data_IF_790198916430
#
_entry.id   IF_790198916430
#
_cell.length_a   1.000
_cell.length_b   1.000
_cell.length_c   1.000
_cell.angle_alpha   90.00
_cell.angle_beta   90.00
_cell.angle_gamma   90.00
#
_symmetry.space_group_name_H-M   'P 1'
#
loop_
_entity.id
_entity.type
_entity.pdbx_description
1 polymer ?
#
# COMPACT_ATOMS: atom_id res chain seq x y z
N UNK A 1 -11.91 4.97 35.07
CA UNK A 1 -11.74 3.91 34.64
C UNK A 1 -11.20 3.92 33.18
N UNK A 2 -9.79 3.48 33.05
CA UNK A 2 -9.51 3.34 31.61
C UNK A 2 -10.44 2.45 30.32
N UNK A 3 -10.85 2.45 29.36
CA UNK A 3 -11.63 2.03 28.82
C UNK A 3 -10.56 0.95 27.65
N UNK A 4 -10.90 -0.04 28.24
CA UNK A 4 -10.08 -1.15 27.38
C UNK A 4 -10.60 -1.14 26.13
N UNK A 5 -10.14 -1.37 24.75
CA UNK A 5 -9.74 -1.66 23.48
C UNK A 5 -9.38 -2.68 23.02
N UNK A 6 -9.80 -3.88 22.30
CA UNK A 6 -9.58 -5.15 21.90
C UNK A 6 -9.36 -4.64 20.59
N UNK A 7 -8.32 -5.46 19.65
CA UNK A 7 -8.08 -4.71 18.31
C UNK A 7 -7.66 -6.30 17.99
N UNK A 8 -8.62 -6.48 16.90
CA UNK A 8 -8.68 -8.25 15.97
C UNK A 8 -8.00 -7.69 14.90
N UNK A 9 -6.85 -8.58 14.81
CA UNK A 9 -5.79 -8.47 14.09
C UNK A 9 -4.99 -7.78 13.90
N UNK A 10 -3.62 -8.06 14.28
CA UNK A 10 -1.63 -7.51 14.50
C UNK A 10 -1.52 -7.24 12.74
N UNK A 11 -2.24 -6.84 11.64
CA UNK A 11 -1.92 -6.08 10.58
C UNK A 11 -1.38 -4.37 10.66
N UNK A 12 -1.22 -3.85 9.55
CA UNK A 12 -0.83 -2.72 9.47
C UNK A 12 -2.26 -1.79 9.62
N UNK A 13 -3.54 -1.84 9.35
CA UNK A 13 -4.94 -1.15 10.02
C UNK A 13 -4.87 -1.48 11.91
N UNK A 14 -4.64 -2.87 11.86
CA UNK A 14 -4.70 -3.31 13.69
C UNK A 14 -3.49 -2.43 14.48
N UNK A 15 -2.30 -2.57 14.02
CA UNK A 15 -1.16 -1.83 14.75
C UNK A 15 -1.64 -0.26 14.85
N UNK A 16 -1.68 0.47 13.50
CA UNK A 16 -2.19 1.60 13.35
C UNK A 16 -3.75 2.15 14.16
N UNK A 17 -4.56 1.73 14.56
CA UNK A 17 -5.51 2.17 15.42
C UNK A 17 -4.89 1.29 16.60
N UNK A 18 -4.03 0.76 17.05
CA UNK A 18 -3.46 0.46 18.33
C UNK A 18 -2.43 1.13 18.58
N UNK A 19 -1.78 2.10 18.03
CA UNK A 19 -0.74 3.48 17.54
C UNK A 19 -1.54 4.67 18.52
N UNK A 20 -3.00 5.00 17.49
CA UNK A 20 -3.80 5.91 17.80
C UNK A 20 -4.13 5.84 19.36
N UNK A 21 -4.83 4.80 19.87
CA UNK A 21 -5.73 4.43 21.11
C UNK A 21 -4.87 4.66 21.71
N UNK A 22 -3.43 3.56 22.04
CA UNK A 22 -2.78 3.90 23.04
C UNK A 22 -2.40 5.80 23.54
N UNK A 23 -2.17 6.22 22.56
CA UNK A 23 -1.60 7.62 22.83
C UNK A 23 -2.55 8.36 23.03
N UNK A 24 -4.16 7.96 23.00
CA UNK A 24 -5.23 7.96 23.65
C UNK A 24 -5.50 8.25 24.95
N UNK A 25 -4.69 7.14 25.77
CA UNK A 25 -4.63 7.14 26.62
C UNK A 25 -5.38 5.70 27.27
N UNK A 26 -5.96 5.03 26.10
CA UNK A 26 -6.73 4.16 25.96
C UNK A 26 -5.84 2.60 26.52
N UNK A 27 -6.69 1.74 27.21
CA UNK A 27 -5.93 0.36 27.04
C UNK A 27 -5.89 -0.40 26.49
N UNK A 28 -5.03 -0.96 26.01
CA UNK A 28 -5.34 -1.75 24.31
C UNK A 28 -4.82 -3.29 23.98
N UNK A 29 -5.33 -3.79 23.91
CA UNK A 29 -5.07 -5.35 23.60
C UNK A 29 -5.11 -5.72 22.07
N UNK A 30 -4.09 -6.47 21.47
CA UNK A 30 -3.99 -6.96 19.97
C UNK A 30 -4.16 -8.01 20.13
N UNK A 31 -4.73 -8.87 19.60
CA UNK A 31 -5.09 -10.33 19.03
C UNK A 31 -4.62 -10.87 17.77
N UNK A 32 -3.72 -11.68 17.36
CA UNK A 32 -3.50 -11.74 16.25
C UNK A 32 -3.41 -13.24 16.06
N UNK A 33 -3.86 -13.45 14.80
CA UNK A 33 -4.19 -15.32 14.70
C UNK A 33 -2.63 -16.20 14.01
N UNK A 34 -1.34 -15.53 13.70
CA UNK A 34 -0.28 -15.64 13.36
C UNK A 34 0.39 -15.06 14.78
N UNK A 35 1.88 -16.34 14.76
CA UNK A 35 3.29 -16.07 15.07
C UNK A 35 3.55 -14.87 15.33
N UNK A 36 3.41 -13.94 13.92
CA UNK A 36 4.47 -12.66 13.26
C UNK A 36 3.06 -11.72 13.06
N UNK A 37 2.98 -10.43 13.59
CA UNK A 37 2.62 -9.42 13.11
C UNK A 37 3.00 -8.51 11.57
N UNK A 38 2.07 -7.68 11.62
CA UNK A 38 2.06 -7.18 9.77
C UNK A 38 1.66 -7.28 8.97
N UNK A 39 0.84 -8.36 9.27
CA UNK A 39 -0.64 -8.51 8.28
C UNK A 39 0.33 -9.35 7.25
N UNK A 40 -0.30 -8.64 6.12
CA UNK A 40 0.25 -8.56 4.50
C UNK A 40 1.40 -7.87 4.35
N UNK A 41 1.69 -6.99 5.17
CA UNK A 41 3.02 -5.93 4.51
C UNK A 41 3.83 -7.01 5.41
N UNK A 42 4.31 -7.85 6.11
CA UNK A 42 5.00 -8.82 7.19
C UNK A 42 5.81 -9.35 5.87
N UNK A 43 7.21 -9.29 6.16
CA UNK A 43 8.18 -10.56 5.55
C UNK A 43 7.69 -11.99 5.77
N UNK A 44 8.31 -12.55 5.53
CA UNK A 44 8.23 -14.26 5.20
C UNK A 44 9.61 -15.21 5.63
N UNK A 45 9.89 -15.77 6.13
CA UNK A 45 10.94 -16.43 6.24
C UNK A 45 10.95 -17.80 4.67
N UNK A 46 12.00 -17.31 3.93
CA UNK A 46 12.06 -18.21 2.22
C UNK A 46 12.29 -19.87 2.85
N UNK A 47 11.88 -20.87 2.99
CA UNK A 47 12.08 -22.07 3.44
C UNK A 47 13.19 -22.08 2.64
N UNK A 48 14.08 -22.81 3.24
CA UNK A 48 15.48 -23.47 2.81
C UNK A 48 16.65 -22.59 2.61
N UNK A 49 16.01 -21.42 2.64
CA UNK A 49 17.44 -20.57 2.50
C UNK A 49 18.24 -20.30 3.97
N UNK A 50 18.06 -21.17 5.08
CA UNK A 50 18.86 -20.73 6.31
C UNK A 50 20.30 -22.26 6.11
N UNK A 51 21.45 -20.88 6.49
CA UNK A 51 22.35 -21.56 6.56
C UNK A 51 23.02 -22.29 7.57
N UNK A 52 23.99 -23.04 8.13
CA UNK A 52 24.26 -23.40 9.53
C UNK A 52 24.54 -22.18 10.39
N UNK A 53 24.51 -21.01 10.16
CA UNK A 53 25.23 -19.74 11.12
C UNK A 53 24.11 -18.70 10.54
N UNK A 54 23.25 -18.49 9.00
CA UNK A 54 22.23 -17.56 8.80
C UNK A 54 21.29 -17.89 8.95
N UNK A 55 20.25 -16.44 9.22
CA UNK A 55 18.68 -16.54 9.31
C UNK A 55 18.10 -17.11 8.16
N UNK A 56 16.96 -17.31 7.58
CA UNK A 56 16.36 -17.53 6.65
C UNK A 56 16.61 -16.17 5.54
N UNK A 57 16.41 -16.55 4.26
CA UNK A 57 16.50 -14.99 3.51
C UNK A 57 15.14 -14.80 3.69
N UNK A 58 14.67 -13.07 4.37
CA UNK A 58 13.58 -12.96 4.83
C UNK A 58 13.35 -12.41 2.74
N UNK A 59 11.72 -13.07 2.42
CA UNK A 59 10.70 -12.73 1.53
C UNK A 59 9.44 -11.64 1.80
N UNK A 60 9.64 -10.95 0.59
CA UNK A 60 8.13 -10.42 0.91
C UNK A 60 7.43 -10.77 -0.04
N UNK A 61 5.71 -10.25 0.29
CA UNK A 61 4.72 -11.03 -0.26
C UNK A 61 4.16 -10.21 -1.36
N UNK A 62 4.86 -9.31 -2.25
CA UNK A 62 5.00 -8.60 -3.27
C UNK A 62 5.54 -7.69 -2.89
N UNK A 63 5.55 -6.50 -4.39
CA UNK A 63 6.11 -4.68 -4.64
C UNK A 63 5.43 -4.33 -3.31
N UNK A 64 6.28 -3.47 -2.39
CA UNK A 64 6.46 -2.66 -1.94
C UNK A 64 6.53 -1.13 -1.75
N UNK A 65 5.89 -0.35 -1.77
CA UNK A 65 6.48 1.14 -2.21
C UNK A 65 5.73 2.03 -1.13
N UNK A 66 6.13 3.14 -1.01
CA UNK A 66 5.56 4.20 -0.05
C UNK A 66 5.39 5.21 -0.85
N UNK A 67 4.59 5.59 -1.67
CA UNK A 67 4.61 6.85 -2.55
C UNK A 67 3.96 8.03 -1.78
N UNK A 68 4.58 9.15 -1.90
CA UNK A 68 4.28 10.72 -1.48
C UNK A 68 3.15 11.24 -0.73
N UNK A 69 2.06 10.29 -1.11
CA UNK A 69 0.38 10.65 -1.08
C UNK A 69 0.43 9.90 0.22
N UNK A 70 1.06 9.29 0.81
CA UNK A 70 0.92 8.02 2.37
C UNK A 70 1.42 8.75 3.44
N UNK A 71 0.82 9.87 3.34
CA UNK A 71 1.00 10.70 4.76
C UNK A 71 0.82 10.20 6.03
N UNK A 72 -0.26 9.32 6.14
CA UNK A 72 -0.80 9.41 7.62
C UNK A 72 0.66 7.67 8.05
N UNK A 73 0.68 7.00 7.04
CA UNK A 73 1.55 6.58 7.36
C UNK A 73 3.44 6.73 7.86
N UNK A 74 3.40 8.05 6.69
CA UNK A 74 4.63 8.54 7.35
C UNK A 74 4.62 9.28 8.20
N UNK A 75 3.10 9.99 8.92
CA UNK A 75 3.24 10.37 10.18
C UNK A 75 3.42 9.37 11.41
N UNK A 76 2.95 8.37 11.24
CA UNK A 76 3.09 7.23 12.08
C UNK A 76 4.12 6.48 12.31
N UNK A 77 5.15 6.30 10.99
CA UNK A 77 6.44 5.67 10.97
C UNK A 77 7.55 6.91 11.45
N UNK A 78 7.09 8.47 11.83
CA UNK A 78 7.96 9.10 12.70
C UNK A 78 7.87 9.31 13.51
N UNK A 79 6.39 8.32 14.24
CA UNK A 79 6.31 8.66 15.70
C UNK A 79 6.95 7.50 16.50
N UNK A 80 7.85 6.22 15.77
CA UNK A 80 8.04 5.08 15.76
C UNK A 80 9.80 5.29 15.84
N UNK A 81 10.26 5.06 17.66
CA UNK A 81 11.29 5.06 17.28
C UNK A 81 12.44 4.27 16.88
N UNK A 82 13.56 4.63 16.23
CA UNK A 82 14.24 3.43 15.71
C UNK A 82 15.95 3.72 15.84
N UNK A 83 16.83 2.80 16.67
CA UNK A 83 17.95 3.29 16.61
C UNK A 83 18.57 4.70 16.83
N UNK A 84 19.53 5.10 15.68
CA UNK A 84 20.03 6.59 16.08
C UNK A 84 19.58 7.22 15.04
N UNK A 85 18.22 7.20 14.19
CA UNK A 85 16.94 7.96 13.46
C UNK A 85 17.03 8.81 14.21
N UNK A 86 16.66 10.34 13.57
CA UNK A 86 16.41 11.50 14.01
C UNK A 86 14.79 11.07 14.08
N UNK A 87 14.40 10.72 12.63
CA UNK A 87 12.71 10.70 12.01
C UNK A 87 11.87 9.42 12.41
N UNK A 88 13.34 8.64 13.74
CA UNK A 88 12.05 7.16 13.27
C UNK A 88 12.46 6.45 12.09
N UNK A 89 11.60 5.27 12.51
CA UNK A 89 11.35 4.60 11.22
C UNK A 89 11.22 5.12 9.76
N UNK A 90 11.02 6.16 9.80
CA UNK A 90 10.76 6.93 8.26
C UNK A 90 12.07 6.99 7.53
N UNK A 91 13.12 7.33 8.14
CA UNK A 91 14.29 7.03 7.84
C UNK A 91 15.17 5.75 7.39
N UNK A 92 14.48 5.21 7.62
CA UNK A 92 14.45 3.79 6.61
C UNK A 92 13.63 3.79 5.23
N UNK A 93 13.28 4.86 5.02
CA UNK A 93 12.83 5.16 3.79
C UNK A 93 13.85 5.64 2.33
N UNK A 94 13.99 5.36 1.55
CA UNK A 94 15.09 5.32 0.78
C UNK A 94 14.17 5.44 -1.09
N UNK A 95 14.62 7.01 -1.22
CA UNK A 95 13.91 7.59 -2.15
C UNK A 95 14.06 6.50 -3.72
N UNK A 96 13.25 6.20 -4.56
CA UNK A 96 13.35 5.50 -5.54
C UNK A 96 13.82 6.82 -6.78
N UNK A 97 14.45 6.57 -7.73
CA UNK A 97 15.10 7.43 -8.90
C UNK A 97 14.51 7.43 -10.23
N UNK A 98 13.96 5.77 -10.48
CA UNK A 98 14.00 5.59 -11.54
C UNK A 98 12.50 4.14 -11.36
N UNK A 99 11.45 3.79 -12.03
CA UNK A 99 10.69 3.00 -12.42
C UNK A 99 11.60 1.60 -13.46
N UNK A 100 11.74 0.75 -13.32
CA UNK A 100 11.90 -0.66 -14.27
C UNK A 100 10.64 -1.44 -14.30
N UNK A 101 10.13 -1.05 -15.66
CA UNK A 101 9.36 -1.71 -16.42
C UNK A 101 9.51 -3.17 -16.96
N UNK A 102 9.84 -4.33 -16.68
CA UNK A 102 10.05 -5.62 -17.83
C UNK A 102 9.07 -6.03 -17.85
N UNK A 103 9.28 -6.58 -19.29
CA UNK A 103 8.12 -7.43 -20.09
C UNK A 103 8.85 -8.35 -20.89
N UNK A 104 8.52 -9.61 -20.85
CA UNK A 104 8.77 -10.71 -21.41
C UNK A 104 8.64 -10.50 -23.08
N UNK A 105 10.01 -10.97 -23.00
CA UNK A 105 10.07 -11.01 -24.77
C UNK A 105 10.15 -9.54 -25.49
N UNK A 106 10.28 -8.31 -24.80
CA UNK A 106 10.36 -7.24 -24.88
C UNK A 106 11.66 -6.59 -24.52
N UNK A 107 12.38 -5.40 -24.80
CA UNK A 107 12.81 -4.19 -23.97
C UNK A 107 12.29 -3.77 -22.92
N UNK A 108 13.11 -3.91 -21.80
CA UNK A 108 12.61 -2.93 -20.49
C UNK A 108 12.13 -1.45 -20.70
N UNK A 109 11.27 -0.65 -20.08
CA UNK A 109 10.96 0.61 -20.08
C UNK A 109 11.74 1.07 -18.54
N UNK A 110 12.41 1.92 -18.65
CA UNK A 110 12.79 3.07 -17.56
C UNK A 110 11.87 4.04 -17.37
N UNK A 111 11.65 4.16 -16.42
CA UNK A 111 10.82 5.58 -16.33
C UNK A 111 11.41 6.21 -15.20
N UNK A 112 12.55 7.18 -15.31
CA UNK A 112 12.76 7.95 -14.52
C UNK A 112 12.12 8.91 -13.44
N UNK A 113 12.23 8.94 -12.26
CA UNK A 113 11.27 9.53 -11.71
C UNK A 113 12.03 10.90 -10.90
N UNK A 114 13.34 11.23 -11.12
CA UNK A 114 13.85 12.39 -11.17
C UNK A 114 13.36 13.54 -12.30
N UNK A 115 12.55 14.26 -11.61
CA UNK A 115 12.06 15.55 -12.68
C UNK A 115 13.08 16.10 -13.01
N UNK A 116 13.38 16.90 -14.19
CA UNK A 116 14.25 17.70 -14.82
C UNK A 116 13.00 18.78 -14.65
N UNK A 117 14.00 20.10 -13.77
CA UNK A 117 13.58 21.13 -13.14
C UNK A 117 13.46 22.25 -14.64
N UNK A 118 13.18 21.65 -15.96
CA UNK A 118 13.00 22.48 -17.06
C UNK A 118 11.77 21.95 -17.92
N UNK A 119 10.78 22.91 -18.83
CA UNK A 119 9.86 22.52 -18.95
C UNK A 119 10.01 21.69 -20.60
N UNK A 120 11.10 21.72 -20.86
CA UNK A 120 11.95 21.09 -22.28
C UNK A 120 12.02 19.23 -21.77
N UNK A 121 12.27 19.24 -20.46
CA UNK A 121 12.11 17.46 -20.44
C UNK A 121 10.77 16.95 -20.24
N UNK A 122 9.99 17.89 -19.71
CA UNK A 122 8.55 17.75 -19.99
C UNK A 122 7.77 16.77 -20.91
N UNK A 123 8.22 17.14 -21.84
CA UNK A 123 7.60 16.19 -23.38
C UNK A 123 8.77 15.09 -22.79
N UNK A 124 9.38 14.74 -22.58
CA UNK A 124 10.20 12.95 -22.69
C UNK A 124 9.20 12.54 -21.62
N UNK A 125 8.94 13.39 -20.29
CA UNK A 125 8.30 12.14 -19.45
C UNK A 125 6.52 12.13 -19.78
N UNK A 126 6.19 13.07 -20.27
CA UNK A 126 4.58 12.63 -20.73
C UNK A 126 4.85 11.44 -22.70
N UNK A 127 5.42 11.58 -22.96
CA UNK A 127 6.28 10.96 -23.88
C UNK A 127 6.20 9.35 -23.53
N UNK A 128 7.27 9.42 -22.10
CA UNK A 128 7.41 8.08 -21.56
C UNK A 128 5.90 7.26 -20.99
N UNK A 129 5.33 8.58 -20.30
CA UNK A 129 4.10 8.17 -19.40
C UNK A 129 2.73 7.47 -20.29
N UNK A 130 2.77 8.64 -21.90
CA UNK A 130 1.86 8.04 -22.43
C UNK A 130 2.29 7.09 -23.54
N UNK A 131 3.04 6.76 -23.25
CA UNK A 131 3.91 5.33 -23.97
C UNK A 131 4.08 5.28 -25.75
N UNK A 132 5.57 6.07 -26.17
CA UNK A 132 5.99 5.94 -26.81
C UNK A 132 6.57 4.80 -27.42
N UNK A 133 7.12 4.13 -26.27
CA UNK A 133 7.70 3.17 -26.52
C UNK A 133 6.80 2.03 -26.17
N UNK A 134 6.13 1.47 -25.97
CA UNK A 134 4.60 0.40 -25.61
C UNK A 134 3.67 0.20 -26.60
N UNK A 135 4.41 0.91 -28.02
CA UNK A 135 3.25 0.22 -29.38
C UNK A 135 1.92 0.58 -29.13
N UNK A 136 1.17 1.83 -28.54
CA UNK A 136 0.26 1.86 -28.07
C UNK A 136 -0.14 2.79 -29.39
N UNK A 137 -0.96 2.82 -30.44
CA UNK A 137 -1.76 4.04 -31.26
C UNK A 137 -1.88 5.03 -30.68
N UNK A 138 -1.23 6.30 -31.24
CA UNK A 138 -1.34 7.71 -30.55
C UNK A 138 -2.90 8.11 -30.45
N UNK A 139 -3.83 7.70 -31.43
CA UNK A 139 -5.74 8.08 -30.97
C UNK A 139 -5.72 7.21 -29.78
N UNK A 140 -5.48 5.92 -28.84
CA UNK A 140 -5.77 5.62 -28.10
C UNK A 140 -5.38 5.98 -26.95
N UNK A 141 -3.52 6.28 -27.05
CA UNK A 141 -2.99 7.22 -25.76
C UNK A 141 -3.77 8.53 -25.86
N UNK A 142 -4.65 9.37 -26.69
CA UNK A 142 -5.24 10.88 -26.39
C UNK A 142 -6.78 10.00 -25.82
N UNK A 143 -7.43 9.31 -26.07
CA UNK A 143 -8.45 8.55 -25.39
C UNK A 143 -8.15 8.11 -24.20
N UNK A 144 -7.16 7.58 -23.88
CA UNK A 144 -6.87 7.36 -22.48
C UNK A 144 -6.65 8.90 -21.67
N UNK A 145 -5.82 10.05 -22.04
CA UNK A 145 -5.58 11.31 -21.86
C UNK A 145 -6.90 11.88 -21.67
N UNK A 146 -8.11 11.87 -22.33
CA UNK A 146 -8.78 11.90 -22.28
C UNK A 146 -10.13 11.53 -21.02
N UNK A 147 -9.65 10.21 -20.81
CA UNK A 147 -10.22 9.23 -19.44
C UNK A 147 -9.80 10.47 -18.11
N UNK A 148 -8.89 10.36 -18.31
CA UNK A 148 -7.68 10.94 -17.03
C UNK A 148 -8.16 12.09 -16.84
N UNK A 149 -8.23 13.56 -17.90
CA UNK A 149 -8.92 14.35 -17.80
C UNK A 149 -10.16 14.89 -16.89
N UNK A 150 -11.17 13.28 -17.69
CA UNK A 150 -12.60 14.05 -17.44
C UNK A 150 -12.44 12.92 -15.70
N UNK A 151 -12.17 12.13 -15.43
CA UNK A 151 -11.65 11.99 -14.01
C UNK A 151 -10.90 12.90 -12.52
N UNK A 152 -10.15 13.60 -13.40
CA UNK A 152 -9.15 14.49 -12.57
C UNK A 152 -10.26 15.73 -12.58
N UNK A 153 -10.94 16.03 -13.49
CA UNK A 153 -12.37 17.34 -13.47
C UNK A 153 -13.58 16.79 -12.85
N UNK A 154 -13.68 16.00 -12.65
CA UNK A 154 -15.20 15.03 -12.02
C UNK A 154 -15.24 15.87 -10.69
N UNK A 155 -16.59 16.13 -9.83
CA UNK A 155 -16.36 16.72 -8.75
C UNK A 155 -16.76 15.22 -7.41
N UNK A 156 -16.64 15.53 -6.74
CA UNK A 156 -17.11 13.96 -5.64
C UNK A 156 -18.14 13.07 -5.45
N UNK A 157 -19.18 14.24 -6.12
CA UNK A 157 -20.44 13.85 -6.34
C UNK A 157 -20.97 12.34 -7.29
N UNK A 158 -20.03 12.81 -8.32
CA UNK A 158 -19.90 12.09 -9.17
C UNK A 158 -18.97 10.75 -9.20
N UNK A 159 -18.02 11.20 -8.38
CA UNK A 159 -16.88 9.73 -8.16
C UNK A 159 -17.39 8.76 -7.12
N UNK A 160 -18.19 9.44 -6.44
CA UNK A 160 -18.81 8.53 -5.47
C UNK A 160 -20.56 8.17 -6.21
N UNK A 161 -21.38 8.37 -6.93
CA UNK A 161 -22.53 7.91 -7.41
C UNK A 161 -22.31 7.22 -8.73
N UNK A 162 -21.25 7.59 -9.50
CA UNK A 162 -21.07 6.79 -10.89
C UNK A 162 -19.62 5.89 -10.76
N UNK A 163 -18.97 6.76 -10.60
CA UNK A 163 -17.45 5.68 -10.46
C UNK A 163 -17.03 4.85 -9.73
N UNK A 164 -17.91 4.85 -8.31
CA UNK A 164 -17.30 3.77 -7.60
C UNK A 164 -18.25 2.39 -7.79
N UNK A 165 -19.29 2.82 -8.66
CA UNK A 165 -19.39 1.74 -9.24
C UNK A 165 -19.38 1.17 -11.02
N UNK A 166 -18.43 1.82 -11.26
CA UNK A 166 -18.10 1.70 -12.79
C UNK A 166 -16.38 1.00 -12.70
N UNK A 167 -16.79 0.10 -13.28
CA UNK A 167 -15.63 -0.80 -12.98
C UNK A 167 -14.20 -0.12 -14.17
N UNK A 168 -12.83 -0.22 -13.91
CA UNK A 168 -12.09 0.70 -14.21
C UNK A 168 -11.55 0.05 -15.68
N UNK A 169 -12.01 -1.01 -16.20
CA UNK A 169 -11.83 -1.48 -17.45
C UNK A 169 -12.95 -0.87 -18.67
N UNK A 170 -14.25 -0.79 -17.92
CA UNK A 170 -15.52 -0.42 -18.63
C UNK A 170 -14.92 1.49 -18.73
N UNK A 171 -14.39 2.02 -17.86
CA UNK A 171 -13.95 3.39 -17.48
C UNK A 171 -13.05 4.07 -18.58
N UNK A 172 -12.13 2.77 -19.42
CA UNK A 172 -10.88 3.13 -19.92
C UNK A 172 -11.91 2.69 -21.52
N UNK A 173 -12.71 1.71 -21.64
CA UNK A 173 -12.96 1.19 -22.65
C UNK A 173 -11.93 0.04 -23.16
N UNK A 174 -11.42 -0.58 -22.59
CA UNK A 174 -10.22 -1.53 -22.40
C UNK A 174 -10.89 -2.74 -23.73
N UNK A 175 -11.89 -3.11 -23.86
CA UNK A 175 -12.38 -4.50 -24.52
C UNK A 175 -12.20 -3.92 -25.93
N UNK A 176 -13.04 -2.16 -26.97
CA UNK A 176 -12.57 -2.54 -27.83
C UNK A 176 -10.87 -1.92 -28.85
N UNK A 177 -10.23 -1.45 -27.15
CA UNK A 177 -8.59 -1.25 -27.56
C UNK A 177 -7.42 -2.43 -27.98
N UNK A 178 -6.50 -1.82 -28.46
CA UNK A 178 -5.10 -2.82 -28.98
C UNK A 178 -4.54 -3.77 -27.35
N UNK A 179 -3.98 -4.52 -27.90
CA UNK A 179 -3.56 -4.81 -26.84
C UNK A 179 -2.49 -4.49 -25.91
N UNK A 180 -1.61 -3.48 -26.49
CA UNK A 180 -0.95 -2.84 -25.64
C UNK A 180 -1.61 -2.37 -24.54
N UNK A 181 -2.18 -1.22 -25.15
CA UNK A 181 -3.12 -0.68 -24.48
C UNK A 181 -4.36 -1.20 -23.12
N UNK A 182 -4.75 -2.65 -23.53
CA UNK A 182 -5.35 -3.47 -22.18
C UNK A 182 -4.40 -3.70 -21.38
N UNK A 183 -3.11 -3.99 -22.13
CA UNK A 183 -2.43 -4.94 -21.04
C UNK A 183 -1.69 -2.90 -20.17
N UNK A 184 -1.41 -1.78 -20.71
CA UNK A 184 -0.36 -1.07 -20.14
C UNK A 184 -1.78 -0.11 -19.19
N UNK A 185 -3.10 0.37 -20.37
CA UNK A 185 -3.48 1.41 -19.00
C UNK A 185 -5.12 0.42 -18.61
N UNK A 186 -5.07 -0.81 -18.95
CA UNK A 186 -6.78 -1.55 -18.09
C UNK A 186 -6.00 -2.02 -17.25
N UNK A 187 -5.12 -3.10 -17.34
CA UNK A 187 -4.12 -4.28 -16.21
C UNK A 187 -3.49 -3.62 -15.85
N UNK A 188 -2.28 -2.95 -16.19
CA UNK A 188 -1.38 -2.26 -15.73
C UNK A 188 -1.46 -2.09 -14.05
N UNK A 189 -2.17 -0.93 -14.02
CA UNK A 189 -2.61 0.29 -12.91
C UNK A 189 -2.91 -0.84 -11.73
N UNK A 190 -3.64 -1.45 -11.99
CA UNK A 190 -4.72 -2.33 -10.86
C UNK A 190 -3.90 -3.72 -10.65
N UNK A 191 -3.59 -4.23 -11.27
CA UNK A 191 -2.89 -5.44 -11.26
C UNK A 191 -1.35 -5.39 -10.56
N UNK A 192 -0.61 -4.50 -11.26
CA UNK A 192 0.90 -4.18 -10.86
C UNK A 192 0.76 -3.48 -9.54
N UNK A 193 -0.09 -2.39 -9.34
CA UNK A 193 0.23 -1.52 -8.60
C UNK A 193 -0.80 -2.09 -7.01
N UNK A 194 -1.77 -2.61 -6.96
CA UNK A 194 -3.06 -2.84 -6.02
C UNK A 194 -3.26 -4.37 -6.02
N UNK A 195 -3.35 -5.15 -6.86
CA UNK A 195 -3.43 -6.35 -7.35
C UNK A 195 -4.76 -6.67 -7.24
N UNK A 196 -5.26 -5.64 -8.29
CA UNK A 196 -6.89 -5.79 -8.28
C UNK A 196 -7.00 -6.14 -9.88
N UNK A 197 -8.33 -6.76 -10.29
CA UNK A 197 -8.96 -7.28 -11.25
C UNK A 197 -9.42 -5.91 -11.96
N UNK A 198 -8.94 -5.28 -13.00
CA UNK A 198 -9.22 -4.17 -13.67
C UNK A 198 -11.14 -4.17 -14.06
N UNK A 199 -11.71 -5.19 -14.01
CA UNK A 199 -12.96 -5.72 -14.40
C UNK A 199 -13.87 -5.78 -12.96
N UNK A 200 -13.01 -5.81 -11.70
CA UNK A 200 -13.39 -5.58 -10.44
C UNK A 200 -13.29 -4.10 -10.06
N UNK A 201 -12.49 -3.35 -10.25
CA UNK A 201 -11.87 -2.30 -9.74
C UNK A 201 -12.96 -1.34 -9.62
N UNK A 202 -13.21 -0.24 -8.97
CA UNK A 202 -13.77 0.91 -9.33
C UNK A 202 -12.57 1.76 -9.77
N UNK A 203 -13.66 2.77 -10.67
CA UNK A 203 -12.92 3.65 -11.12
C UNK A 203 -12.39 4.97 -10.27
N UNK A 204 -13.65 4.76 -8.94
CA UNK A 204 -12.79 5.82 -8.23
C UNK A 204 -11.58 5.54 -7.80
N UNK A 205 -11.55 4.57 -7.30
CA UNK A 205 -10.47 4.11 -6.46
C UNK A 205 -9.16 3.97 -7.43
N UNK A 206 -9.01 3.80 -8.58
CA UNK A 206 -8.08 3.58 -9.47
C UNK A 206 -7.84 4.84 -10.09
N UNK A 207 -8.45 5.49 -10.79
CA UNK A 207 -8.41 6.95 -10.67
C UNK A 207 -7.69 7.80 -9.88
N UNK A 208 -8.08 7.88 -8.28
CA UNK A 208 -7.81 8.64 -7.59
C UNK A 208 -6.24 8.13 -7.13
N UNK A 209 -5.64 6.72 -7.61
CA UNK A 209 -4.36 6.37 -7.63
C UNK A 209 -3.34 6.80 -8.84
N UNK A 210 -3.96 7.29 -9.97
CA UNK A 210 -3.42 8.21 -10.84
C UNK A 210 -3.48 8.86 -10.64
N UNK A 211 -4.78 10.13 -10.16
CA UNK A 211 -4.36 11.13 -9.90
C UNK A 211 -3.67 11.62 -8.86
N UNK A 212 -3.11 10.82 -7.91
CA UNK A 212 -2.25 10.88 -6.67
C UNK A 212 -0.54 10.83 -6.92
N UNK A 213 -0.51 9.28 -8.05
CA UNK A 213 0.64 9.45 -8.71
C UNK A 213 0.90 10.45 -9.57
N UNK A 214 0.01 11.34 -10.71
CA UNK A 214 0.38 11.91 -11.43
C UNK A 214 0.71 13.88 -10.45
N UNK A 215 -0.16 13.80 -9.69
CA UNK A 215 0.28 14.81 -8.45
C UNK A 215 1.78 14.61 -8.08
N UNK A 216 2.38 13.81 -8.00
CA UNK A 216 3.55 13.49 -6.86
C UNK A 216 4.22 13.72 -7.99
N UNK A 217 4.54 13.18 -9.46
CA UNK A 217 5.19 13.46 -10.59
C UNK A 217 5.06 15.12 -10.49
N UNK A 218 4.21 15.51 -10.59
CA UNK A 218 4.01 17.23 -11.23
C UNK A 218 4.54 17.74 -9.73
N UNK A 219 4.56 17.61 -8.78
CA UNK A 219 5.39 18.41 -7.44
C UNK A 219 6.58 18.17 -7.24
N UNK A 220 7.50 18.89 -7.62
CA UNK A 220 9.05 18.49 -7.57
C UNK A 220 9.82 18.47 -5.89
N UNK A 221 8.62 19.12 -5.14
CA UNK A 221 9.41 18.92 -4.16
C UNK A 221 8.66 17.73 -2.97
N UNK A 222 7.97 17.11 -4.09
CA UNK A 222 7.43 15.68 -3.44
C UNK A 222 8.43 14.55 -3.92
N UNK A 223 8.77 13.66 -3.30
CA UNK A 223 9.66 12.15 -3.84
C UNK A 223 8.32 11.45 -4.42
N UNK A 224 8.33 11.22 -5.26
CA UNK A 224 7.25 10.32 -5.90
C UNK A 224 7.12 8.99 -5.26
N UNK A 225 8.15 8.26 -5.00
CA UNK A 225 8.09 7.14 -4.49
C UNK A 225 9.36 7.04 -3.46
N UNK A 226 9.04 5.75 -2.01
CA UNK A 226 10.01 5.23 -1.97
C UNK A 226 9.94 3.85 -1.60
N UNK A 227 11.24 3.36 -1.42
CA UNK A 227 10.97 1.68 -0.31
C UNK A 227 12.27 1.96 0.87
N UNK A 228 11.78 0.57 1.70
CA UNK A 228 12.11 0.60 3.03
C UNK A 228 13.98 -0.05 2.37
N UNK A 229 14.95 0.11 3.01
CA UNK A 229 16.67 0.18 3.37
C UNK A 229 16.84 -1.49 3.22
N UNK A 230 15.60 -2.30 4.36
CA UNK A 230 15.67 -3.37 4.84
C UNK A 230 14.57 -4.45 4.46
N UNK A 231 14.67 -5.49 5.18
CA UNK A 231 13.22 -6.23 5.42
C UNK A 231 12.33 -5.68 6.22
N UNK A 232 10.72 -5.75 5.81
CA UNK A 232 9.85 -4.78 6.11
C UNK A 232 9.55 -5.22 7.95
N UNK A 233 9.74 -6.86 8.14
CA UNK A 233 9.65 -6.45 9.65
C UNK A 233 10.67 -6.27 10.08
N UNK A 234 12.34 -6.38 10.04
CA UNK A 234 13.29 -5.72 10.44
C UNK A 234 13.40 -4.50 11.06
N UNK A 235 12.95 -3.44 9.50
CA UNK A 235 13.03 -1.85 9.47
C UNK A 235 11.99 -1.27 10.00
N UNK A 236 10.48 -1.71 10.12
CA UNK A 236 9.46 -1.33 10.38
C UNK A 236 8.32 -1.87 11.05
N UNK A 237 8.13 -3.07 10.97
CA UNK A 237 7.02 -4.00 11.92
C UNK A 237 7.65 -4.10 12.96
N UNK A 238 8.16 -4.74 13.64
CA UNK A 238 8.91 -5.40 14.47
C UNK A 238 9.34 -4.32 15.50
N UNK A 239 10.09 -3.17 15.03
CA UNK A 239 9.85 -1.51 15.74
C UNK A 239 9.28 -1.43 16.14
N UNK A 240 7.64 -1.31 15.51
CA UNK A 240 6.55 -0.69 15.61
C UNK A 240 5.63 -1.35 16.55
N UNK A 241 5.59 -2.98 16.28
CA UNK A 241 4.97 -3.32 17.63
C UNK A 241 5.59 -3.62 18.99
N UNK A 242 7.14 -3.26 19.23
CA UNK A 242 7.99 -3.07 20.27
C UNK A 242 7.50 -1.63 21.00
N UNK A 243 7.93 -0.86 20.03
CA UNK A 243 7.07 0.79 20.47
C UNK A 243 5.53 0.43 21.37
N UNK A 244 4.83 -0.37 20.83
CA UNK A 244 3.95 -0.27 21.47
C UNK A 244 3.16 -1.32 22.60
N UNK A 245 4.21 -1.83 22.52
CA UNK A 245 4.43 -3.01 23.84
C UNK A 245 4.97 -2.14 25.02
N UNK A 246 5.99 -0.86 24.71
CA UNK A 246 6.93 -0.16 25.44
C UNK A 246 5.40 0.99 25.95
N UNK A 247 4.66 1.62 25.07
CA UNK A 247 3.20 2.07 25.43
C UNK A 247 2.20 1.04 26.12
N UNK A 248 2.28 0.50 26.58
CA UNK A 248 1.54 -0.60 27.67
C UNK A 248 0.33 -1.28 26.32
N UNK A 249 0.80 -1.40 25.05
CA UNK A 249 -0.16 -2.35 24.47
C UNK A 249 0.02 -3.97 24.66
N UNK A 250 -0.87 -4.89 24.79
CA UNK A 250 -0.88 -5.90 25.01
C UNK A 250 -1.16 -6.81 23.86
N UNK A 251 -0.06 -7.60 23.61
CA UNK A 251 -0.38 -8.21 22.15
C UNK A 251 -0.27 -10.03 22.17
N UNK A 252 -1.00 -10.62 21.68
CA UNK A 252 -1.66 -12.02 21.79
C UNK A 252 -1.65 -12.48 20.23
N UNK A 253 -0.16 -13.30 20.05
CA UNK A 253 -0.15 -14.02 18.75
C UNK A 253 -0.57 -15.33 18.70
N UNK A 254 -1.07 -16.24 17.37
CA UNK A 254 -1.63 -17.24 18.15
C UNK A 254 -2.98 -17.42 18.64
N UNK A 255 -3.30 -16.16 18.69
CA UNK A 255 -4.58 -16.04 18.67
C UNK A 255 -5.29 -15.81 17.47
N UNK A 256 -6.64 -17.08 17.31
CA UNK A 256 -7.81 -16.49 16.31
C UNK A 256 -8.80 -15.97 16.81
N UNK A 257 -9.52 -14.94 16.28
CA UNK A 257 -11.00 -14.77 16.46
C UNK A 257 -11.65 -15.64 15.84
N UNK A 258 -12.60 -16.82 16.70
CA UNK A 258 -13.94 -17.72 16.16
C UNK A 258 -15.12 -17.20 16.10
N UNK A 259 -15.39 -16.01 17.02
CA UNK A 259 -17.04 -15.71 16.98
C UNK A 259 -16.84 -14.47 17.50
N UNK A 260 -18.32 -13.53 17.84
CA UNK A 260 -18.21 -12.61 19.13
C UNK A 260 -19.87 -12.47 19.15
N UNK A 261 -20.22 -12.46 20.63
CA UNK A 261 -21.02 -12.42 21.41
C UNK A 261 -22.03 -11.04 20.72
N UNK A 262 -23.37 -10.97 20.61
CA UNK A 262 -24.16 -9.94 20.32
C UNK A 262 -24.97 -9.94 21.49
N UNK A 263 -25.50 -8.32 22.10
CA UNK A 263 -26.17 -7.98 23.45
C UNK A 263 -27.10 -6.72 22.67
N UNK A 264 -28.31 -6.71 22.71
CA UNK A 264 -28.89 -5.74 22.08
C UNK A 264 -27.89 -4.78 21.28
N UNK A 265 -27.73 -5.55 20.26
CA UNK A 265 -26.94 -5.05 18.69
C UNK A 265 -25.56 -4.02 18.73
N UNK A 266 -24.85 -4.75 19.90
CA UNK A 266 -23.59 -4.34 20.53
C UNK A 266 -22.60 -5.00 20.28
N UNK A 267 -21.67 -5.85 20.32
CA UNK A 267 -20.48 -6.52 20.68
C UNK A 267 -19.77 -6.44 21.77
N UNK A 268 -20.86 -7.89 22.67
CA UNK A 268 -20.21 -7.81 24.25
C UNK A 268 -19.17 -8.87 24.37
N UNK A 269 -18.66 -9.78 23.26
CA UNK A 269 -17.95 -10.52 24.10
C UNK A 269 -17.04 -11.04 22.30
N UNK A 270 -15.79 -11.42 22.81
CA UNK A 270 -14.85 -12.19 21.21
C UNK A 270 -14.83 -13.44 22.08
N UNK A 271 -15.12 -14.67 20.93
CA UNK A 271 -14.42 -16.02 21.33
C UNK A 271 -12.93 -15.48 20.54
N UNK A 272 -12.28 -16.41 20.86
CA UNK A 272 -10.42 -16.61 20.76
C UNK A 272 -10.08 -17.72 20.80
N UNK A 273 -9.67 -18.40 20.20
CA UNK A 273 -8.79 -19.43 19.90
C UNK A 273 -7.79 -19.41 20.43
N UNK A 274 -6.75 -20.17 21.20
CA UNK A 274 -5.45 -19.82 21.10
C UNK A 274 -4.72 -21.40 21.66
N UNK A 275 -3.30 -21.69 21.43
CA UNK A 275 -2.56 -22.86 21.45
C UNK A 275 -3.14 -23.62 23.13
N UNK A 276 -3.67 -22.74 23.58
CA UNK A 276 -3.91 -22.95 25.23
C UNK A 276 -5.24 -23.34 25.56
N UNK A 277 -5.74 -23.24 24.71
CA UNK A 277 -7.25 -23.64 24.84
C UNK A 277 -7.99 -21.85 24.08
N UNK A 278 -9.60 -22.31 24.40
CA UNK A 278 -10.29 -20.85 24.04
C UNK A 278 -10.62 -19.89 25.46
N UNK A 279 -10.38 -18.70 24.35
CA UNK A 279 -10.65 -17.30 25.79
C UNK A 279 -11.66 -16.35 25.06
N UNK A 280 -12.69 -16.13 26.39
CA UNK A 280 -13.35 -15.40 26.19
C UNK A 280 -13.46 -13.69 26.72
#
# INVERSE_FOLDING_TARGET
>A
MTETVVVLGGGIGGLSAAHELVEREYEVEVYEKRPIFGGKARSVDVPGTAGEETKPLPGEHGFRFFPAFYRHVFDTMRRIPYEDNEEGVFDNLVETTQWLIAREGDAEVELPLDLPGMIEEWDTVIETLVGTELDIPPEEQRFFADRLLTFLTSCEERREAEYEHLPWWEFVEAEGKSEAYRRFYGVGPTRVLVAMQAEKSSTRTIGRIYAQLLLGIAMPWLHVDSVLDGPTNDVWIDPWVEYLREQGVTFHSGAELRGFGLDDGHVSHVEVATDDGERT
#
